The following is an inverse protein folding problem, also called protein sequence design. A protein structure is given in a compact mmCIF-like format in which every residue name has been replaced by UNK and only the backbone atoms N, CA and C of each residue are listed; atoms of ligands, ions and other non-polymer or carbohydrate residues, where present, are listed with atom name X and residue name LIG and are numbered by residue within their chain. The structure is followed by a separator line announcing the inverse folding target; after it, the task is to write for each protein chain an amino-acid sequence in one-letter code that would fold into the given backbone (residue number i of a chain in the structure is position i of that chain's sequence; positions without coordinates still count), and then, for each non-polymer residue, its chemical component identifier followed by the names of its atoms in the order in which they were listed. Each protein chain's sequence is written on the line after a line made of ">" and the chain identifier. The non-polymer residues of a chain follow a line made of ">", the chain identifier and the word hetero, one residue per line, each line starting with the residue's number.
data_IF_914887033057
#
_entry.id   IF_914887033057
#
_cell.length_a   1.000
_cell.length_b   1.000
_cell.length_c   1.000
_cell.angle_alpha   90.00
_cell.angle_beta   90.00
_cell.angle_gamma   90.00
#
_symmetry.space_group_name_H-M   'P 1'
#
loop_
_entity.id
_entity.type
_entity.pdbx_description
1 polymer ?
#
# COMPACT_ATOMS: atom_id res chain seq x y z
N UNK A 1 14.79 -1.19 -4.26
CA UNK A 1 13.77 -2.42 -3.72
C UNK A 1 13.17 -1.64 -2.69
N UNK A 2 11.43 -1.77 -2.63
CA UNK A 2 10.92 -1.01 -1.88
C UNK A 2 9.96 -2.65 -1.32
N UNK A 3 10.04 -3.15 0.01
CA UNK A 3 9.37 -3.72 0.75
C UNK A 3 8.50 -3.04 1.91
N UNK A 4 6.79 -3.11 0.95
CA UNK A 4 5.82 -2.92 2.01
C UNK A 4 5.64 -3.80 3.50
N UNK A 5 6.44 -3.33 4.42
CA UNK A 5 5.59 -4.33 5.40
C UNK A 5 3.79 -4.65 5.80
N UNK A 6 3.94 -6.08 5.88
CA UNK A 6 2.48 -5.99 6.13
C UNK A 6 1.49 -5.51 5.34
N UNK A 7 1.50 -5.21 3.90
CA UNK A 7 0.95 -4.27 3.17
C UNK A 7 -1.02 -4.42 3.25
N UNK A 8 -1.09 -5.68 3.56
CA UNK A 8 -2.31 -5.97 3.34
C UNK A 8 -3.39 -5.65 4.75
N UNK A 9 -2.13 -5.64 6.13
CA UNK A 9 -2.52 -5.74 7.37
C UNK A 9 -2.63 -3.61 7.56
N UNK A 10 -2.42 -3.14 6.18
CA UNK A 10 -2.32 -1.78 6.76
C UNK A 10 -3.23 -0.54 5.82
N UNK A 11 -4.18 -1.06 5.28
CA UNK A 11 -5.25 -0.93 4.30
C UNK A 11 -5.75 -0.06 5.41
N UNK A 12 -5.98 1.79 4.81
CA UNK A 12 -6.76 2.17 5.79
C UNK A 12 -8.20 2.33 5.08
N UNK A 13 -9.43 1.83 5.45
CA UNK A 13 -10.56 1.98 5.04
C UNK A 13 -11.00 3.26 4.48
N UNK A 14 -10.90 4.25 4.89
CA UNK A 14 -11.08 6.08 4.36
C UNK A 14 -10.02 6.03 3.18
N UNK A 15 -9.01 6.08 3.21
CA UNK A 15 -8.33 6.00 1.94
C UNK A 15 -8.55 4.97 0.22
N UNK A 16 -9.28 3.49 1.21
CA UNK A 16 -9.30 3.19 0.13
C UNK A 16 -10.87 3.46 -0.50
N UNK A 17 -12.15 3.72 0.44
CA UNK A 17 -12.81 4.30 -0.17
C UNK A 17 -12.97 5.70 -1.11
N UNK A 18 -12.00 6.87 -0.95
CA UNK A 18 -11.44 7.45 -1.74
C UNK A 18 -11.15 7.11 -3.11
N UNK A 19 -10.32 6.17 -2.99
CA UNK A 19 -9.49 5.51 -4.19
C UNK A 19 -10.65 5.25 -5.16
N UNK A 20 -11.62 3.67 -4.57
CA UNK A 20 -12.79 3.62 -5.03
C UNK A 20 -13.48 4.50 -5.62
N UNK A 21 -14.02 5.71 -4.77
CA UNK A 21 -14.81 6.87 -5.22
C UNK A 21 -14.23 7.33 -7.00
N UNK A 22 -12.77 7.37 -6.81
CA UNK A 22 -11.80 8.06 -7.55
C UNK A 22 -12.15 7.37 -8.90
N UNK A 23 -11.90 5.54 -8.68
CA UNK A 23 -12.12 5.15 -9.92
C UNK A 23 -13.48 4.44 -10.52
N UNK A 24 -14.35 5.71 -9.48
CA UNK A 24 -15.99 5.72 -10.06
C UNK A 24 -16.78 4.64 -9.85
N UNK A 25 -16.59 4.01 -8.38
CA UNK A 25 -17.52 2.74 -7.66
C UNK A 25 -18.04 3.95 -7.03
N UNK A 26 -19.76 4.05 -6.94
CA UNK A 26 -20.81 4.98 -6.12
C UNK A 26 -21.99 4.22 -5.49
N UNK A 27 -22.39 4.79 -4.49
CA UNK A 27 -23.58 4.11 -4.04
C UNK A 27 -23.84 2.48 -3.33
N UNK A 28 -24.70 1.87 -3.75
CA UNK A 28 -24.44 0.43 -3.26
C UNK A 28 -23.32 -0.61 -3.94
N UNK A 29 -22.88 -0.01 -4.85
CA UNK A 29 -21.70 -1.08 -4.93
C UNK A 29 -20.75 -0.65 -4.32
N UNK A 30 -20.29 0.61 -3.90
CA UNK A 30 -18.98 0.87 -2.84
C UNK A 30 -19.50 0.80 -1.57
N UNK A 31 -20.89 0.65 -0.98
CA UNK A 31 -21.28 0.63 0.31
C UNK A 31 -21.14 -1.03 0.54
N UNK A 32 -21.42 -1.81 -0.53
CA UNK A 32 -21.29 -3.18 -0.54
C UNK A 32 -19.61 -3.53 -0.16
N UNK A 33 -19.11 -2.85 -0.82
CA UNK A 33 -17.41 -3.27 -0.80
C UNK A 33 -17.11 -2.97 0.72
N UNK A 34 -17.36 -1.99 0.56
CA UNK A 34 -16.94 -1.18 2.13
C UNK A 34 -17.56 -2.08 3.19
N UNK A 35 -19.04 -2.60 3.28
CA UNK A 35 -19.35 -2.94 4.32
C UNK A 35 -18.97 -4.39 4.47
N UNK A 36 -18.14 -5.63 3.53
CA UNK A 36 -17.23 -6.62 3.73
C UNK A 36 -15.99 -6.52 4.34
N UNK A 37 -15.55 -5.01 4.76
CA UNK A 37 -14.55 -5.00 5.43
C UNK A 37 -14.52 -4.03 6.78
N UNK A 38 -15.75 -3.39 6.61
CA UNK A 38 -15.55 -2.50 7.83
C UNK A 38 -16.45 -3.22 8.73
N UNK A 39 -16.39 -2.73 10.26
CA UNK A 39 -17.22 -2.84 11.28
C UNK A 39 -16.72 -4.47 11.73
N UNK A 40 -15.45 -5.15 11.81
CA UNK A 40 -15.14 -6.05 12.20
C UNK A 40 -14.74 -6.31 13.83
N UNK A 41 -15.24 -7.05 14.29
CA UNK A 41 -14.59 -7.34 15.75
C UNK A 41 -13.59 -8.02 16.19
N UNK A 42 -12.52 -7.76 16.99
CA UNK A 42 -11.78 -9.73 16.77
C UNK A 42 -11.33 -9.39 18.37
N UNK A 43 -10.87 -10.70 18.70
CA UNK A 43 -10.46 -11.07 20.12
C UNK A 43 -9.62 -12.36 19.84
N UNK A 44 -8.92 -12.39 21.12
CA UNK A 44 -7.29 -13.41 20.79
C UNK A 44 -8.35 -14.53 22.39
N UNK A 45 -7.98 -15.52 22.00
CA UNK A 45 -8.33 -16.65 22.77
C UNK A 45 -6.73 -17.55 23.12
N UNK A 46 -6.84 -17.78 23.96
CA UNK A 46 -5.60 -18.32 24.73
C UNK A 46 -5.77 -19.40 25.49
N UNK A 47 -5.01 -20.51 25.78
CA UNK A 47 -5.77 -21.60 26.62
C UNK A 47 -7.27 -21.10 27.81
N UNK A 48 -8.10 -20.91 26.79
CA UNK A 48 -9.47 -20.45 27.26
C UNK A 48 -9.59 -19.57 27.50
N UNK A 49 -8.93 -18.71 27.93
CA UNK A 49 -9.40 -17.23 28.14
C UNK A 49 -9.39 -16.40 27.03
N UNK A 50 -10.49 -15.58 26.74
CA UNK A 50 -10.49 -14.46 25.35
C UNK A 50 -10.02 -12.97 26.11
N UNK A 51 -9.86 -12.34 25.17
CA UNK A 51 -9.54 -11.02 25.42
C UNK A 51 -10.27 -10.02 25.21
N UNK A 52 -10.97 -8.83 25.60
CA UNK A 52 -11.47 -7.93 25.15
C UNK A 52 -11.85 -8.03 23.69
N UNK A 53 -13.01 -7.90 23.03
CA UNK A 53 -13.03 -7.14 21.76
C UNK A 53 -12.57 -6.08 21.54
N UNK A 54 -11.82 -5.75 19.88
CA UNK A 54 -11.32 -4.72 19.32
C UNK A 54 -12.14 -4.61 18.09
N UNK A 55 -12.53 -3.47 17.92
CA UNK A 55 -13.16 -2.95 16.20
C UNK A 55 -11.67 -2.89 15.58
N UNK A 56 -11.46 -3.43 14.40
CA UNK A 56 -10.73 -3.27 13.68
C UNK A 56 -11.28 -2.44 12.32
N UNK A 57 -10.63 -1.11 12.23
CA UNK A 57 -10.96 -0.24 10.56
C UNK A 57 -9.70 -0.18 9.71
N UNK A 58 -8.85 -1.59 9.69
CA UNK A 58 -7.41 -1.30 9.16
C UNK A 58 -7.43 -2.71 8.30
N UNK A 59 -7.33 -3.12 7.63
CA UNK A 59 -6.66 -4.17 6.72
C UNK A 59 -7.86 -5.03 6.03
N UNK A 60 -7.72 -5.85 5.04
CA UNK A 60 -8.94 -6.80 4.69
C UNK A 60 -8.76 -8.22 5.46
N UNK A 61 -9.79 -8.76 5.34
CA UNK A 61 -9.85 -9.94 6.07
C UNK A 61 -8.40 -11.01 4.83
N UNK A 62 -7.77 -11.86 5.90
CA UNK A 62 -6.84 -12.83 4.76
C UNK A 62 -7.85 -13.96 5.06
N UNK A 63 -7.23 -14.45 3.58
CA UNK A 63 -8.58 -15.44 2.92
C UNK A 63 -9.79 -14.78 2.19
N UNK A 64 -10.00 -13.36 2.11
CA UNK A 64 -10.87 -12.90 1.48
C UNK A 64 -10.41 -12.68 0.29
N UNK A 65 -11.08 -13.11 -1.04
CA UNK A 65 -11.06 -13.30 -2.41
C UNK A 65 -10.84 -11.77 -2.93
N UNK A 66 -11.81 -11.08 -1.98
CA UNK A 66 -11.61 -9.49 -2.76
C UNK A 66 -10.09 -8.51 -2.24
N UNK A 67 -9.34 -9.06 -0.90
CA UNK A 67 -8.31 -8.25 -0.14
C UNK A 67 -7.54 -8.30 -1.57
N UNK A 68 -6.84 -8.94 -2.18
CA UNK A 68 -6.15 -9.02 -3.22
C UNK A 68 -5.95 -8.16 -4.12
N UNK A 69 -7.27 -8.05 -4.27
CA UNK A 69 -8.41 -7.22 -5.64
C UNK A 69 -8.27 -5.35 -4.94
N UNK A 70 -8.52 -5.77 -3.90
CA UNK A 70 -8.78 -4.10 -2.90
C UNK A 70 -7.19 -3.54 -2.40
N UNK A 71 -6.40 -4.41 -2.07
CA UNK A 71 -4.79 -4.20 -2.51
C UNK A 71 -4.49 -3.58 -3.46
N UNK A 72 -4.52 -4.40 -4.56
CA UNK A 72 -4.51 -3.76 -5.93
C UNK A 72 -5.10 -2.06 -5.87
N UNK A 73 -5.32 -2.03 -6.07
CA UNK A 73 -6.96 -0.77 -6.17
C UNK A 73 -6.32 0.53 -5.42
N UNK A 74 -5.59 -0.26 -3.96
CA UNK A 74 -5.25 1.00 -3.18
C UNK A 74 -3.62 1.24 -3.73
N UNK A 75 -2.63 0.39 -4.73
CA UNK A 75 -0.90 0.76 -4.76
C UNK A 75 -1.00 1.35 -5.80
N UNK A 76 -2.50 0.98 -7.07
CA UNK A 76 -2.00 1.75 -8.41
C UNK A 76 -1.62 3.01 -8.60
N UNK A 77 -2.02 4.11 -7.49
CA UNK A 77 -2.39 5.10 -8.06
C UNK A 77 -0.79 5.63 -7.55
N UNK A 78 0.18 4.48 -6.93
CA UNK A 78 1.86 4.55 -6.17
C UNK A 78 2.52 5.10 -7.69
N UNK A 79 2.10 4.50 -8.77
CA UNK A 79 2.77 5.06 -10.17
C UNK A 79 3.04 6.35 -10.63
N UNK A 80 2.28 7.11 -10.31
CA UNK A 80 1.74 8.67 -10.80
C UNK A 80 2.55 8.94 -9.86
N UNK A 81 3.27 9.15 -8.57
CA UNK A 81 4.41 9.98 -7.39
C UNK A 81 5.58 10.16 -8.13
N UNK A 82 6.09 9.53 -8.93
CA UNK A 82 7.05 9.67 -10.11
C UNK A 82 6.84 9.95 -11.18
N UNK A 83 7.34 10.78 -12.01
CA UNK A 83 7.69 10.99 -13.68
C UNK A 83 8.52 10.50 -14.34
N UNK A 84 10.13 10.04 -13.06
CA UNK A 84 11.20 9.62 -13.44
C UNK A 84 11.40 8.01 -13.16
N UNK A 85 10.77 7.54 -12.03
CA UNK A 85 11.14 6.65 -11.94
C UNK A 85 10.01 5.45 -12.60
N UNK A 86 10.32 4.53 -13.07
CA UNK A 86 9.65 3.41 -13.80
C UNK A 86 9.14 2.36 -12.64
N UNK A 87 8.13 2.45 -12.19
CA UNK A 87 7.43 0.81 -11.12
C UNK A 87 6.92 -0.36 -11.42
N UNK A 88 7.64 -0.82 -11.13
CA UNK A 88 7.12 -2.51 -11.10
C UNK A 88 6.37 -3.02 -9.92
N UNK A 89 5.43 -3.41 -9.92
CA UNK A 89 4.74 -3.77 -8.85
C UNK A 89 4.56 -5.09 -8.61
N UNK A 90 4.93 -5.79 -7.80
CA UNK A 90 3.98 -7.40 -7.32
C UNK A 90 3.39 -7.63 -6.01
N UNK A 91 2.34 -7.36 -5.86
CA UNK A 91 2.21 -7.34 -4.69
C UNK A 91 2.69 -6.38 -3.60
N UNK A 92 3.52 -6.92 -2.62
CA UNK A 92 4.07 -6.07 -1.60
C UNK A 92 4.86 -5.98 -2.24
N UNK A 93 6.08 -6.36 -2.89
CA UNK A 93 7.08 -5.72 -3.73
C UNK A 93 7.09 -4.58 -4.73
N UNK A 94 7.53 -3.85 -4.54
CA UNK A 94 7.46 -2.33 -5.90
C UNK A 94 9.34 -2.26 -5.62
N UNK A 95 9.26 -2.55 -7.56
CA UNK A 95 11.02 -2.12 -7.70
C UNK A 95 10.63 -0.59 -8.53
N UNK A 96 11.59 0.03 -8.14
CA UNK A 96 11.94 1.80 -8.97
C UNK A 96 12.78 1.24 -9.82
N UNK A 97 12.72 1.58 -11.32
CA UNK A 97 13.94 1.82 -11.95
C UNK A 97 13.81 2.94 -12.86
N UNK A 98 15.25 2.95 -12.64
CA UNK A 98 15.32 4.66 -13.82
C UNK A 98 16.63 4.32 -14.24
N UNK A 99 16.75 5.00 -15.55
CA UNK A 99 17.78 5.10 -16.46
C UNK A 99 18.07 6.25 -17.02
N UNK A 100 19.38 6.96 -17.19
CA UNK A 100 20.09 7.99 -17.78
C UNK A 100 21.46 8.03 -17.94
N UNK A 101 21.54 9.23 -18.57
CA UNK A 101 22.83 9.05 -19.42
C UNK A 101 23.99 10.10 -18.87
N UNK A 102 23.36 10.83 -17.59
CA UNK A 102 24.26 11.80 -16.95
C UNK A 102 24.17 11.55 -15.27
N UNK A 103 25.68 10.94 -15.06
CA UNK A 103 25.53 10.38 -13.47
C UNK A 103 25.39 11.47 -12.52
N UNK A 104 25.22 12.69 -12.77
CA UNK A 104 25.40 14.24 -11.78
C UNK A 104 23.49 14.21 -11.80
N UNK A 105 23.32 14.68 -12.88
CA UNK A 105 22.31 14.90 -13.18
C UNK A 105 21.23 13.82 -12.52
N UNK A 106 21.25 12.77 -12.97
CA UNK A 106 20.79 11.73 -12.37
C UNK A 106 20.71 11.48 -10.76
N UNK A 107 21.89 11.85 -9.88
CA UNK A 107 21.79 11.39 -9.28
C UNK A 107 21.06 12.29 -7.74
N UNK A 108 21.29 13.85 -8.27
CA UNK A 108 20.41 14.83 -7.97
C UNK A 108 18.89 14.37 -8.10
N UNK A 109 18.05 14.23 -9.23
CA UNK A 109 16.66 14.03 -9.80
C UNK A 109 16.55 12.81 -8.51
N UNK A 110 17.66 12.11 -8.62
CA UNK A 110 16.82 10.82 -8.16
C UNK A 110 16.51 10.98 -6.72
N UNK A 111 16.95 11.64 -5.39
CA UNK A 111 16.79 12.09 -4.94
C UNK A 111 15.33 12.52 -4.53
N UNK A 112 15.20 13.82 -5.29
CA UNK A 112 14.18 14.42 -4.97
C UNK A 112 12.85 13.37 -5.28
N UNK A 113 12.83 12.77 -6.89
CA UNK A 113 11.59 11.77 -7.12
C UNK A 113 11.52 10.96 -5.99
N UNK A 114 12.84 10.08 -5.63
CA UNK A 114 12.64 9.34 -4.18
C UNK A 114 11.87 9.76 -2.63
N UNK A 115 12.00 10.78 -2.66
CA UNK A 115 11.23 11.48 -1.50
C UNK A 115 10.07 11.72 -2.00
N UNK A 116 9.65 11.75 -3.11
CA UNK A 116 7.98 11.90 -3.71
C UNK A 116 7.44 10.90 -3.86
N UNK A 117 7.93 9.88 -4.06
CA UNK A 117 7.53 8.18 -3.43
C UNK A 117 7.04 7.59 -2.07
N UNK A 118 7.92 8.20 -1.42
CA UNK A 118 8.25 8.10 0.23
C UNK A 118 7.21 8.71 0.75
N UNK A 119 6.73 9.84 0.15
CA UNK A 119 5.88 10.98 1.01
C UNK A 119 4.07 10.45 0.35
N UNK A 120 4.20 9.81 -1.03
CA UNK A 120 2.99 9.21 -1.43
C UNK A 120 2.90 7.81 0.23
N UNK A 121 3.66 6.86 -0.20
CA UNK A 121 3.53 6.33 1.35
C UNK A 121 3.30 6.51 2.43
N UNK A 122 3.93 7.12 2.47
CA UNK A 122 3.66 7.81 4.09
C UNK A 122 1.76 8.38 3.97
N UNK A 123 1.44 9.60 2.76
CA UNK A 123 0.10 9.82 2.91
C UNK A 123 -0.49 8.85 2.69
N UNK A 124 -0.49 7.60 2.23
CA UNK A 124 -1.25 6.51 2.06
C UNK A 124 -0.70 5.17 2.93
N UNK A 125 -0.51 5.50 3.74
CA UNK A 125 -0.12 4.99 5.62
C UNK A 125 0.49 3.56 5.41
N UNK A 126 1.53 3.64 4.43
CA UNK A 126 2.27 2.28 4.16
C UNK A 126 3.14 1.95 4.97
N UNK A 127 3.78 1.03 5.73
CA UNK A 127 4.89 1.43 6.14
C UNK A 127 5.89 0.28 5.68
N UNK A 128 7.18 0.95 5.57
CA UNK A 128 8.38 0.41 4.90
C UNK A 128 9.11 -0.62 5.82
N UNK A 129 9.71 -1.90 5.51
CA UNK A 129 10.69 -2.58 5.56
C UNK A 129 12.57 -2.08 5.32
N UNK A 130 12.27 -0.78 6.71
CA UNK A 130 13.95 -0.79 6.28
C UNK A 130 15.13 -2.05 6.36
N UNK A 131 15.27 -2.99 6.79
CA UNK A 131 15.91 -3.81 7.12
C UNK A 131 16.17 -4.71 6.02
N UNK A 132 15.02 -4.62 4.89
CA UNK A 132 15.15 -5.56 3.69
C UNK A 132 15.51 -4.10 2.27
N UNK A 133 15.04 -3.18 2.96
CA UNK A 133 15.65 -2.02 1.72
C UNK A 133 16.78 -1.84 1.36
N UNK A 134 17.90 -2.91 0.65
CA UNK A 134 19.43 -2.53 0.72
C UNK A 134 19.87 -3.28 -0.06
N UNK A 135 19.18 -2.72 -1.56
CA UNK A 135 19.98 -3.43 -2.77
C UNK A 135 19.52 -2.01 -3.99
N UNK A 136 20.04 -0.99 -4.14
CA UNK A 136 20.65 0.08 -5.22
C UNK A 136 21.35 -1.59 -6.37
N UNK A 137 20.64 -1.79 -7.69
CA UNK A 137 21.41 -2.07 -8.65
C UNK A 137 21.42 -0.98 -9.56
N UNK A 138 23.15 -0.35 -10.03
CA UNK A 138 23.23 0.41 -10.92
C UNK A 138 23.49 -0.44 -12.06
N UNK A 139 22.54 -0.47 -13.03
CA UNK A 139 22.48 -0.78 -14.82
C UNK A 139 23.10 0.18 -15.54
#
# INVERSE_FOLDING_TARGET
>A
FMDLSKAFDVLDHNILALNLEHYGLRGKSLELLLSLISNRIYFVCANGVKSNTKTVNISVPQGSTLGPLLFLIYVNDMINSSSVFYFTQFTDDTTLTVSGSDLNLFTQTKGTELDKALDWLVSNKFILNFNKNSHYAIY
#
